data_IF_812576207028
#
_entry.id   IF_812576207028
#
_cell.length_a   1.000
_cell.length_b   1.000
_cell.length_c   1.000
_cell.angle_alpha   90.00
_cell.angle_beta   90.00
_cell.angle_gamma   90.00
#
_symmetry.space_group_name_H-M   'P 1'
#
loop_
_entity.id
_entity.type
_entity.pdbx_description
1 polymer ?
#
# COMPACT_ATOMS: atom_id res chain seq x y z
N UNK A 1 13.40 -7.28 11.99
CA UNK A 1 12.82 -7.00 10.70
C UNK A 1 11.29 -7.38 10.80
N UNK A 2 10.77 -6.02 10.14
CA UNK A 2 9.38 -6.09 10.74
C UNK A 2 8.55 -6.66 10.15
N UNK A 3 7.74 -7.91 10.39
CA UNK A 3 7.23 -8.65 10.30
C UNK A 3 5.58 -8.58 10.63
N UNK A 4 5.16 -7.18 10.61
CA UNK A 4 3.89 -7.06 10.94
C UNK A 4 3.24 -6.75 9.68
N UNK A 5 2.00 -7.68 9.68
CA UNK A 5 0.96 -7.70 8.72
C UNK A 5 0.38 -6.41 8.74
N UNK A 6 0.25 -5.49 7.73
CA UNK A 6 -0.40 -4.21 7.57
C UNK A 6 -1.92 -4.64 7.92
N UNK A 7 -2.56 -3.94 8.88
CA UNK A 7 -3.95 -4.58 9.02
C UNK A 7 -5.03 -3.26 8.72
N UNK A 8 -4.82 -1.77 8.65
CA UNK A 8 -5.15 -0.84 7.62
C UNK A 8 -4.46 0.66 7.38
N UNK A 9 -4.74 1.15 6.65
CA UNK A 9 -4.39 2.42 5.99
C UNK A 9 -5.07 3.59 6.75
N UNK A 10 -3.74 4.76 7.77
CA UNK A 10 -4.28 5.93 8.05
C UNK A 10 -4.05 7.11 7.72
N UNK A 11 -4.73 8.13 7.30
CA UNK A 11 -4.10 9.43 6.99
C UNK A 11 -4.61 10.35 7.84
N UNK A 12 -3.10 11.09 7.51
CA UNK A 12 -2.89 12.58 8.44
C UNK A 12 -2.74 13.76 7.54
N UNK A 13 -3.46 14.62 6.96
CA UNK A 13 -3.10 15.85 6.02
C UNK A 13 -2.61 16.71 7.00
N UNK A 14 -1.56 17.44 6.77
CA UNK A 14 -1.05 18.41 7.57
C UNK A 14 -0.59 19.81 6.80
N UNK A 15 0.03 20.75 6.70
CA UNK A 15 0.76 21.91 6.34
C UNK A 15 1.56 22.14 7.80
N UNK A 16 1.69 21.63 8.53
CA UNK A 16 2.72 21.86 9.46
C UNK A 16 3.33 20.24 10.37
N UNK A 17 5.08 20.24 10.91
CA UNK A 17 4.62 19.07 12.00
C UNK A 17 4.81 19.20 13.27
N UNK A 18 3.44 19.79 13.68
CA UNK A 18 2.86 19.95 14.72
C UNK A 18 1.39 18.97 14.68
N UNK A 19 1.78 17.75 14.99
CA UNK A 19 0.29 16.07 14.48
C UNK A 19 0.53 15.83 16.51
N UNK A 20 -0.72 16.26 16.82
CA UNK A 20 -1.05 15.31 18.41
C UNK A 20 -1.00 14.34 18.36
N UNK A 21 0.12 13.92 19.63
CA UNK A 21 -0.32 12.23 19.99
C UNK A 21 0.68 11.42 18.90
N UNK A 22 1.69 12.30 17.75
CA UNK A 22 1.89 11.19 16.53
C UNK A 22 2.52 10.35 17.50
N UNK A 23 3.77 10.37 18.01
CA UNK A 23 4.86 9.37 18.20
C UNK A 23 4.23 8.42 19.14
N UNK A 24 3.29 9.22 20.22
CA UNK A 24 2.58 7.83 20.65
C UNK A 24 1.70 6.66 19.77
N UNK A 25 1.00 7.59 19.08
CA UNK A 25 0.14 6.41 17.87
C UNK A 25 1.06 5.56 17.21
N UNK A 26 2.32 6.08 16.52
CA UNK A 26 3.37 5.45 15.77
C UNK A 26 3.45 4.20 16.86
N UNK A 27 3.75 4.51 18.05
CA UNK A 27 4.34 3.54 19.14
C UNK A 27 3.02 2.26 19.01
N UNK A 28 2.07 3.13 19.29
CA UNK A 28 0.44 1.56 19.84
C UNK A 28 -0.23 1.27 18.92
N UNK A 29 0.16 1.68 17.63
CA UNK A 29 -0.70 0.94 16.50
C UNK A 29 1.02 0.64 15.45
N UNK A 30 1.26 -0.57 15.56
CA UNK A 30 2.90 -0.74 14.67
C UNK A 30 2.23 -1.80 13.43
N UNK A 31 0.90 -2.00 13.39
CA UNK A 31 0.50 -2.88 12.27
C UNK A 31 -0.53 -1.89 11.33
N UNK A 32 -0.39 -0.40 11.56
CA UNK A 32 -1.12 0.47 10.62
C UNK A 32 -0.07 0.89 9.31
N UNK A 33 -0.38 1.54 8.66
CA UNK A 33 0.47 2.08 7.40
C UNK A 33 -0.27 3.73 7.74
N UNK A 34 0.53 4.61 8.51
CA UNK A 34 0.26 5.91 8.26
C UNK A 34 0.90 6.48 7.41
N UNK A 35 0.11 7.27 6.46
CA UNK A 35 0.13 8.11 5.24
C UNK A 35 0.53 9.90 6.51
N UNK A 36 1.27 10.14 6.24
CA UNK A 36 1.66 11.75 6.34
C UNK A 36 1.69 12.39 4.98
N UNK A 37 0.44 13.82 4.46
CA UNK A 37 0.18 14.18 3.54
C UNK A 37 0.73 15.69 4.03
N UNK A 38 1.33 16.31 2.86
CA UNK A 38 0.96 17.68 2.96
C UNK A 38 1.46 18.11 1.42
N UNK A 39 0.92 19.42 1.47
CA UNK A 39 1.25 20.43 0.10
C UNK A 39 2.58 20.83 0.28
N UNK A 40 3.13 21.05 0.80
CA UNK A 40 4.60 21.11 1.58
C UNK A 40 5.90 20.31 1.87
N UNK A 41 7.09 20.88 1.91
CA UNK A 41 7.99 19.81 2.25
C UNK A 41 8.30 19.27 3.96
N UNK A 42 8.48 18.09 3.96
CA UNK A 42 8.82 17.47 5.22
C UNK A 42 9.84 17.93 5.92
N UNK A 43 9.62 18.41 7.32
CA UNK A 43 10.64 18.92 8.22
C UNK A 43 11.43 17.17 8.39
N UNK A 44 12.65 17.18 9.13
CA UNK A 44 13.66 16.64 9.21
C UNK A 44 13.02 15.69 10.01
N UNK A 45 12.41 16.08 11.52
CA UNK A 45 11.65 15.22 12.16
C UNK A 45 10.56 14.35 11.71
N UNK A 46 10.08 14.60 10.60
CA UNK A 46 8.96 13.74 10.12
C UNK A 46 9.65 13.02 9.55
N UNK A 47 10.59 13.54 8.65
CA UNK A 47 11.52 11.99 7.67
C UNK A 47 11.75 11.44 8.46
N UNK A 48 12.89 11.22 9.50
CA UNK A 48 13.22 10.03 10.17
C UNK A 48 11.84 9.08 11.05
N UNK A 49 10.32 9.19 10.52
CA UNK A 49 9.58 8.51 10.99
C UNK A 49 9.40 7.42 9.81
N UNK A 50 9.24 7.26 8.59
CA UNK A 50 9.47 6.78 7.67
C UNK A 50 10.91 5.38 8.04
N UNK A 51 11.60 5.73 8.20
CA UNK A 51 12.91 4.68 8.49
C UNK A 51 12.58 4.02 10.00
N UNK A 52 11.38 4.45 11.45
CA UNK A 52 11.67 4.26 12.39
C UNK A 52 10.04 3.34 12.92
N UNK A 53 8.98 3.54 11.53
CA UNK A 53 7.54 3.12 12.08
C UNK A 53 6.67 3.34 10.58
N UNK A 54 5.85 2.65 10.56
CA UNK A 54 5.24 2.00 9.37
C UNK A 54 4.48 3.57 8.69
N UNK A 55 5.40 4.47 8.48
CA UNK A 55 4.59 5.83 8.55
C UNK A 55 5.54 6.27 6.62
N UNK A 56 4.81 6.81 5.74
CA UNK A 56 4.81 7.32 4.24
C UNK A 56 4.67 8.89 4.28
N UNK A 57 5.67 9.68 3.70
CA UNK A 57 5.52 11.07 3.27
C UNK A 57 5.03 11.19 2.17
N UNK A 58 3.63 12.02 1.88
CA UNK A 58 3.77 12.16 0.72
C UNK A 58 3.24 13.92 0.36
N UNK A 59 4.08 14.64 -0.78
CA UNK A 59 3.85 15.33 -1.28
C UNK A 59 2.42 15.61 -2.02
N UNK A 60 1.73 16.04 -1.79
CA UNK A 60 0.28 16.13 -2.66
C UNK A 60 0.22 17.47 -2.47
N UNK A 61 -0.19 18.37 -4.37
CA UNK A 61 -0.30 18.95 -4.60
C UNK A 61 -1.69 19.40 -5.54
N UNK A 62 -2.32 18.06 -5.89
CA UNK A 62 -3.42 17.93 -6.41
C UNK A 62 -4.63 17.74 -5.50
N UNK A 63 -5.91 17.79 -5.95
CA UNK A 63 -6.70 17.27 -5.55
C UNK A 63 -7.21 15.85 -5.90
N UNK A 64 -6.50 15.82 -7.25
CA UNK A 64 -6.83 13.88 -7.80
C UNK A 64 -6.09 13.05 -6.56
N UNK A 65 -4.58 13.56 -6.03
CA UNK A 65 -3.58 12.85 -5.45
C UNK A 65 -4.58 12.33 -3.73
N UNK A 66 -5.06 13.91 -3.57
CA UNK A 66 -6.23 13.76 -2.11
C UNK A 66 -6.97 12.64 -2.48
N UNK A 67 -7.70 12.66 -3.34
CA UNK A 67 -9.02 11.58 -3.19
C UNK A 67 -7.82 10.27 -3.72
N UNK A 68 -7.37 10.32 -4.11
CA UNK A 68 -6.69 8.91 -4.30
C UNK A 68 -6.16 8.38 -2.86
N UNK A 69 -5.42 9.25 -2.01
CA UNK A 69 -5.25 8.77 -0.93
C UNK A 69 -6.55 8.41 0.01
N UNK A 70 -7.06 9.33 -0.31
CA UNK A 70 -8.69 9.22 0.82
C UNK A 70 -9.39 7.71 0.47
N UNK A 71 -9.16 7.65 -0.96
CA UNK A 71 -9.67 6.18 -1.22
C UNK A 71 -8.85 5.09 -0.61
N UNK A 72 -7.78 4.86 -0.19
CA UNK A 72 -7.17 3.92 -0.15
C UNK A 72 -6.91 3.74 1.47
N UNK A 73 -6.86 5.05 1.92
CA UNK A 73 -6.90 4.92 3.59
C UNK A 73 -8.55 4.57 4.25
N UNK A 74 -8.26 3.98 5.19
CA UNK A 74 -9.45 3.55 6.04
C UNK A 74 -9.92 4.29 7.41
N UNK A 75 -9.41 5.22 7.59
CA UNK A 75 -9.34 6.26 8.54
C UNK A 75 -8.62 7.43 8.06
N UNK A 76 -9.36 8.76 8.90
CA UNK A 76 -9.15 9.78 8.68
C UNK A 76 -8.53 10.26 10.40
N UNK A 77 -6.92 10.52 10.62
CA UNK A 77 -6.85 11.39 11.79
C UNK A 77 -6.41 12.85 11.86
N UNK A 78 -7.75 13.64 12.12
CA UNK A 78 -7.88 14.70 12.42
C UNK A 78 -7.59 15.68 13.54
N UNK A 79 -6.04 14.84 13.65
CA UNK A 79 -4.81 15.31 14.87
C UNK A 79 -3.58 16.26 13.83
N UNK A 80 -3.97 16.99 12.70
CA UNK A 80 -2.95 18.27 13.10
C UNK A 80 -3.25 19.48 13.57
N UNK A 81 -2.35 20.16 14.14
CA UNK A 81 -2.50 21.71 14.14
C UNK A 81 -3.08 22.38 13.55
N UNK A 82 -3.66 23.53 13.50
CA UNK A 82 -3.92 25.09 12.64
C UNK A 82 -5.02 24.65 12.14
N UNK A 83 -5.10 25.01 10.70
CA UNK A 83 -6.30 24.81 9.70
C UNK A 83 -6.69 24.06 9.40
N UNK A 84 -7.70 22.96 8.73
CA UNK A 84 -8.11 21.92 8.05
C UNK A 84 -7.52 22.27 6.79
N UNK A 85 -6.95 21.17 5.75
CA UNK A 85 -6.75 20.93 4.91
C UNK A 85 -7.58 20.21 4.03
N UNK A 86 -8.16 21.22 2.57
CA UNK A 86 -8.69 20.70 1.21
C UNK A 86 -9.90 19.75 1.99
N UNK A 87 -10.64 20.30 2.93
CA UNK A 87 -11.90 20.02 2.93
C UNK A 87 -11.72 18.46 3.79
N UNK A 88 -11.08 17.37 3.97
CA UNK A 88 -10.43 15.86 3.79
C UNK A 88 -11.39 15.26 5.41
N UNK A 89 -12.10 16.29 6.15
CA UNK A 89 -12.41 15.84 7.15
C UNK A 89 -14.19 15.02 6.26
N UNK A 90 -14.58 16.46 5.49
CA UNK A 90 -16.14 16.15 5.13
C UNK A 90 -15.61 15.20 3.87
N UNK A 91 -14.64 14.96 3.35
CA UNK A 91 -14.34 14.19 2.02
C UNK A 91 -14.60 12.57 3.02
N UNK A 92 -13.88 12.12 3.94
CA UNK A 92 -13.92 10.86 4.72
C UNK A 92 -15.66 10.72 5.30
N UNK A 93 -15.89 11.59 6.06
CA UNK A 93 -17.43 11.52 6.40
C UNK A 93 -18.35 10.68 5.38
N UNK A 94 -18.07 11.40 4.51
CA UNK A 94 -19.25 11.59 3.05
C UNK A 94 -19.09 9.74 2.05
N UNK A 95 -17.81 9.91 2.68
CA UNK A 95 -17.44 8.48 2.08
C UNK A 95 -18.07 7.20 2.87
N UNK A 96 -18.49 7.49 4.14
CA UNK A 96 -18.74 6.73 5.50
C UNK A 96 -17.47 6.17 5.72
N UNK A 97 -16.11 7.04 5.91
CA UNK A 97 -14.90 6.53 6.82
C UNK A 97 -15.06 7.11 7.89
N UNK A 98 -13.87 6.21 8.68
CA UNK A 98 -13.75 6.58 9.99
C UNK A 98 -13.32 7.99 9.96
N UNK A 99 -13.58 9.04 10.61
CA UNK A 99 -12.29 9.91 10.96
C UNK A 99 -12.41 10.34 12.58
N UNK A 100 -11.49 10.06 13.15
CA UNK A 100 -11.02 10.89 14.56
C UNK A 100 -10.24 11.83 14.80
N UNK A 101 -10.34 12.43 16.18
CA UNK A 101 -9.73 13.86 16.41
C UNK A 101 -9.11 13.68 17.70
N UNK A 102 -8.57 14.47 17.88
CA UNK A 102 -8.22 15.12 20.05
C UNK A 102 -8.92 16.89 19.66
N UNK A 103 -9.52 16.64 21.11
CA UNK A 103 -10.36 17.87 21.23
C UNK A 103 -9.55 18.91 21.46
N UNK A 104 -8.10 19.10 21.47
CA UNK A 104 -7.40 20.28 21.11
C UNK A 104 -6.91 20.36 19.08
N UNK A 105 -7.57 19.84 18.44
CA UNK A 105 -7.28 19.93 17.09
C UNK A 105 -8.47 19.35 16.06
N UNK A 106 -9.70 19.40 16.82
CA UNK A 106 -11.05 18.68 15.82
C UNK A 106 -11.28 20.13 15.20
N UNK A 107 -11.61 19.46 13.96
CA UNK A 107 -11.41 20.72 12.79
C UNK A 107 -13.37 21.07 12.92
N UNK A 108 -13.96 21.54 13.55
CA UNK A 108 -15.20 22.10 13.21
C UNK A 108 -15.97 20.30 14.02
N UNK A 109 -17.25 20.30 13.48
CA UNK A 109 -18.33 19.36 13.47
C UNK A 109 -18.62 18.87 12.65
N UNK A 110 -17.80 18.14 11.73
CA UNK A 110 -18.50 17.15 10.78
C UNK A 110 -18.80 15.97 10.82
N UNK A 111 -18.47 15.35 11.95
CA UNK A 111 -18.90 13.61 12.13
C UNK A 111 -18.13 12.93 12.73
N UNK A 112 -16.72 13.57 13.22
CA UNK A 112 -15.65 13.00 13.87
C UNK A 112 -15.88 12.72 15.51
N UNK A 113 -14.82 11.52 15.73
CA UNK A 113 -14.91 10.99 17.09
C UNK A 113 -14.10 11.68 17.70
N UNK A 114 -14.24 12.51 18.52
CA UNK A 114 -13.55 13.05 19.66
C UNK A 114 -13.05 12.90 21.16
N UNK A 115 -11.64 12.32 20.72
CA UNK A 115 -11.22 12.10 22.34
C UNK A 115 -10.10 12.92 22.96
N UNK A 116 -9.88 13.17 24.47
CA UNK A 116 -9.42 13.80 25.17
C UNK A 116 -7.80 13.48 24.42
N UNK A 117 -6.81 14.63 24.09
CA UNK A 117 -5.11 14.77 23.93
C UNK A 117 -4.84 13.77 24.97
N UNK A 118 -5.24 14.02 25.92
CA UNK A 118 -4.96 13.68 27.64
C UNK A 118 -5.02 12.13 27.64
N UNK A 119 -5.43 11.39 27.19
CA UNK A 119 -5.96 10.02 27.32
C UNK A 119 -5.92 9.44 25.69
N UNK A 120 -4.97 9.38 25.00
CA UNK A 120 -4.44 9.16 23.13
C UNK A 120 -4.85 7.45 23.50
N UNK A 121 -4.77 6.74 24.50
CA UNK A 121 -5.47 5.29 24.55
C UNK A 121 -6.23 4.81 24.41
N UNK A 122 -7.25 5.94 24.59
CA UNK A 122 -8.61 5.71 24.21
C UNK A 122 -8.68 5.58 22.63
N UNK A 123 -7.78 6.51 21.73
CA UNK A 123 -8.46 6.65 20.32
C UNK A 123 -8.08 5.52 19.45
N UNK A 124 -6.26 4.63 20.40
CA UNK A 124 -5.96 3.77 19.52
C UNK A 124 -6.88 2.54 19.91
N UNK A 125 -7.79 2.33 21.46
CA UNK A 125 -8.83 1.22 21.36
C UNK A 125 -9.80 1.13 20.34
N UNK A 126 -10.07 2.30 19.86
CA UNK A 126 -11.10 2.34 19.16
C UNK A 126 -10.53 2.18 17.68
N UNK A 127 -9.59 2.80 17.14
CA UNK A 127 -8.95 2.28 16.35
C UNK A 127 -8.67 0.73 15.95
N UNK A 128 -8.30 -0.13 17.06
CA UNK A 128 -7.96 -1.21 17.05
C UNK A 128 -9.70 -1.96 16.78
N UNK A 129 -10.66 -1.42 17.56
CA UNK A 129 -12.25 -1.84 17.11
C UNK A 129 -12.57 -1.79 15.94
N UNK A 130 -12.39 -0.83 15.41
CA UNK A 130 -12.33 -0.87 13.93
C UNK A 130 -12.06 -1.68 12.92
N UNK A 131 -10.60 -2.34 12.90
CA UNK A 131 -10.35 -2.76 12.61
C UNK A 131 -10.38 -4.12 12.13
N UNK A 132 -11.28 -4.35 13.33
CA UNK A 132 -11.84 -6.08 13.43
C UNK A 132 -13.25 -6.18 12.98
N UNK A 133 -13.85 -4.80 12.95
CA UNK A 133 -14.94 -5.00 12.09
C UNK A 133 -14.48 -5.41 10.59
N UNK A 134 -15.36 -6.00 10.11
CA UNK A 134 -15.86 -6.81 8.75
C UNK A 134 -16.53 -6.02 7.64
N UNK A 135 -15.11 -5.84 6.71
CA UNK A 135 -16.20 -4.69 5.94
C UNK A 135 -15.80 -5.28 4.17
N UNK A 136 -16.55 -4.63 3.40
CA UNK A 136 -16.48 -5.26 2.09
C UNK A 136 -15.37 -3.89 1.48
N UNK A 137 -14.58 -4.45 0.74
CA UNK A 137 -13.70 -4.01 -0.05
C UNK A 137 -14.21 -3.20 -0.98
N UNK A 138 -13.03 -2.43 -1.79
CA UNK A 138 -13.17 -0.89 -2.63
C UNK A 138 -13.18 -1.66 -4.21
N UNK A 139 -13.41 -1.96 -5.17
CA UNK A 139 -13.23 -2.16 -6.44
C UNK A 139 -12.98 -1.10 -7.16
N UNK A 140 -11.89 -0.70 -8.27
CA UNK A 140 -12.09 0.33 -9.27
C UNK A 140 -11.13 -0.25 -10.49
N UNK A 141 -11.46 -1.48 -10.75
CA UNK A 141 -11.03 -1.96 -12.03
C UNK A 141 -11.05 -1.07 -13.26
N UNK A 142 -12.47 0.14 -13.14
CA UNK A 142 -13.47 0.52 -14.16
C UNK A 142 -12.37 2.09 -14.31
N UNK A 143 -10.68 2.22 -13.67
CA UNK A 143 -10.00 3.11 -13.90
C UNK A 143 -8.98 2.73 -14.69
N UNK A 144 -8.46 0.96 -15.13
CA UNK A 144 -7.55 1.13 -15.84
C UNK A 144 -7.99 0.85 -17.20
N UNK A 145 -7.19 1.74 -17.87
CA UNK A 145 -7.44 1.76 -19.49
C UNK A 145 -6.92 0.43 -19.99
N UNK A 146 -7.88 0.01 -20.67
CA UNK A 146 -7.59 -1.11 -20.95
C UNK A 146 -6.55 -1.13 -22.59
N UNK A 147 -5.49 -1.14 -22.91
CA UNK A 147 -4.77 -1.18 -24.00
C UNK A 147 -4.67 -3.02 -24.67
N UNK A 148 -5.85 -3.73 -24.40
CA UNK A 148 -5.29 -4.84 -24.53
C UNK A 148 -7.07 -6.01 -24.21
N UNK A 149 -6.30 -6.97 -24.32
CA UNK A 149 -8.14 -7.98 -24.13
C UNK A 149 -7.77 -9.11 -23.26
N UNK A 150 -8.98 -9.44 -23.17
CA UNK A 150 -8.94 -11.10 -22.03
C UNK A 150 -8.11 -10.79 -20.43
N UNK A 151 -8.05 -9.83 -19.75
CA UNK A 151 -7.75 -9.65 -18.29
C UNK A 151 -8.59 -9.96 -17.55
N UNK A 152 -8.40 -10.98 -16.72
CA UNK A 152 -9.28 -11.64 -15.60
C UNK A 152 -9.38 -10.76 -14.67
N UNK A 153 -10.44 -10.68 -13.67
CA UNK A 153 -10.41 -9.60 -12.16
C UNK A 153 -11.49 -10.95 -11.43
N UNK A 154 -10.67 -11.02 -10.39
CA UNK A 154 -11.38 -12.46 -9.79
C UNK A 154 -10.91 -11.29 -8.15
N UNK A 155 -11.78 -10.26 -7.93
CA UNK A 155 -11.87 -9.02 -6.64
C UNK A 155 -12.66 -10.06 -5.76
N UNK A 156 -12.57 -10.74 -4.62
CA UNK A 156 -13.62 -11.07 -3.77
C UNK A 156 -14.32 -9.97 -2.36
N UNK A 157 -15.49 -10.41 -1.97
CA UNK A 157 -16.17 -9.27 -2.03
C UNK A 157 -15.24 -8.02 -0.29
N UNK A 158 -14.49 -8.96 -0.23
CA UNK A 158 -13.89 -8.24 1.07
C UNK A 158 -12.40 -7.67 0.68
N UNK A 159 -11.76 -7.54 -0.65
CA UNK A 159 -10.60 -7.78 -1.68
C UNK A 159 -10.85 -6.19 -2.32
N UNK A 160 -9.78 -5.29 -1.52
CA UNK A 160 -10.10 -4.12 -2.36
C UNK A 160 -8.78 -3.93 -3.54
N UNK A 161 -9.26 -3.44 -4.75
CA UNK A 161 -8.41 -3.03 -5.81
C UNK A 161 -8.67 -1.40 -5.82
N UNK A 162 -7.42 -1.18 -5.76
CA UNK A 162 -7.51 0.52 -5.66
C UNK A 162 -6.39 1.19 -6.89
N UNK A 163 -6.87 1.83 -7.59
CA UNK A 163 -6.35 2.10 -8.88
C UNK A 163 -6.30 3.86 -9.33
N UNK A 164 -5.04 3.76 -9.52
CA UNK A 164 -4.41 5.66 -9.76
C UNK A 164 -5.02 5.87 -10.87
N UNK A 165 -4.64 7.50 -11.50
CA UNK A 165 -4.39 7.74 -12.51
C UNK A 165 -3.93 7.05 -14.06
N UNK A 166 -4.01 7.29 -15.01
CA UNK A 166 -3.22 6.53 -16.20
C UNK A 166 -2.83 5.30 -15.88
N UNK A 167 -3.51 4.19 -15.08
CA UNK A 167 -3.30 3.32 -15.15
C UNK A 167 -3.23 2.15 -16.37
N UNK A 168 -2.67 1.60 -16.71
CA UNK A 168 -2.33 1.27 -18.37
C UNK A 168 -2.35 -0.79 -18.26
N UNK A 169 -3.28 -1.23 -18.43
CA UNK A 169 -3.06 -2.93 -18.56
C UNK A 169 -3.03 -3.26 -20.20
N UNK A 170 -2.33 -4.22 -20.46
CA UNK A 170 -2.47 -5.35 -21.92
C UNK A 170 -3.16 -6.47 -21.90
N UNK A 171 -2.81 -7.39 -22.18
CA UNK A 171 -3.44 -8.48 -22.93
C UNK A 171 -3.36 -9.55 -21.78
N UNK A 172 -4.34 -10.60 -21.19
CA UNK A 172 -4.17 -11.70 -20.39
C UNK A 172 -3.59 -11.34 -18.94
N UNK A 173 -3.56 -10.57 -18.76
CA UNK A 173 -3.61 -9.67 -16.89
C UNK A 173 -4.82 -10.65 -15.75
N UNK A 174 -3.60 -11.02 -15.15
CA UNK A 174 -4.70 -11.66 -13.86
C UNK A 174 -4.47 -11.26 -12.42
N UNK A 175 -6.10 -10.39 -12.26
CA UNK A 175 -5.50 -9.97 -10.85
C UNK A 175 -6.66 -10.91 -9.89
N UNK A 176 -6.08 -10.88 -9.04
CA UNK A 176 -6.60 -12.17 -7.70
C UNK A 176 -6.72 -11.47 -6.41
N UNK A 177 -7.74 -10.77 -5.92
CA UNK A 177 -7.28 -10.63 -4.78
C UNK A 177 -8.24 -11.03 -3.41
N UNK A 178 -8.09 -11.39 -2.94
CA UNK A 178 -9.12 -12.56 -2.12
C UNK A 178 -9.48 -11.52 -0.86
N UNK A 179 -8.53 -11.02 0.42
CA UNK A 179 -8.75 -10.48 1.88
C UNK A 179 -8.09 -9.25 1.81
N UNK A 180 -7.11 -9.00 0.25
CA UNK A 180 -5.83 -8.08 1.02
C UNK A 180 -6.05 -6.83 -0.06
N UNK A 181 -5.39 -5.76 -0.28
CA UNK A 181 -5.48 -4.75 -0.86
C UNK A 181 -4.45 -4.34 -1.70
N UNK A 182 -4.85 -4.52 -3.07
CA UNK A 182 -3.76 -4.36 -4.37
C UNK A 182 -4.08 -3.06 -4.61
N UNK A 183 -2.77 -2.37 -4.32
CA UNK A 183 -2.70 -1.04 -5.25
C UNK A 183 -1.91 -0.69 -5.98
N UNK A 184 -2.25 -0.05 -7.24
CA UNK A 184 -1.38 0.59 -8.15
C UNK A 184 -2.03 1.76 -8.51
N UNK A 185 -0.61 2.79 -8.29
CA UNK A 185 -0.42 4.00 -7.87
C UNK A 185 -0.54 4.44 -9.28
N UNK A 186 -0.47 6.07 -9.39
CA UNK A 186 -0.14 6.81 -11.04
C UNK A 186 0.64 6.11 -12.00
N UNK A 187 0.52 6.24 -13.18
CA UNK A 187 1.06 6.13 -14.17
C UNK A 187 1.59 4.35 -14.49
N UNK A 188 0.85 3.15 -13.62
CA UNK A 188 1.45 2.10 -13.66
C UNK A 188 1.08 1.28 -14.77
N UNK A 189 2.14 0.83 -15.76
CA UNK A 189 2.16 0.03 -16.85
C UNK A 189 2.31 -1.46 -16.78
N UNK A 190 1.38 -1.83 -17.15
CA UNK A 190 1.17 -3.35 -16.73
C UNK A 190 1.02 -4.26 -18.30
N UNK A 191 2.65 -4.47 -19.06
CA UNK A 191 2.53 -5.32 -19.87
C UNK A 191 1.80 -6.63 -19.91
N UNK A 192 1.84 -7.77 -21.15
CA UNK A 192 0.87 -8.72 -21.21
C UNK A 192 1.73 -10.10 -19.79
N UNK A 193 0.07 -10.92 -19.58
CA UNK A 193 0.33 -12.08 -18.85
C UNK A 193 1.26 -11.77 -17.64
N UNK A 194 0.95 -10.73 -16.39
CA UNK A 194 1.45 -10.36 -15.34
C UNK A 194 0.06 -11.45 -14.41
N UNK A 195 0.45 -10.85 -13.00
CA UNK A 195 -0.18 -11.86 -12.51
C UNK A 195 -0.14 -11.46 -10.78
N UNK A 196 -1.43 -11.21 -10.32
CA UNK A 196 -1.33 -10.02 -9.01
C UNK A 196 -2.03 -11.30 -8.10
N UNK A 197 -1.39 -12.16 -6.97
CA UNK A 197 -1.70 -12.73 -5.68
C UNK A 197 -1.63 -12.60 -4.78
N UNK A 198 -2.82 -11.35 -4.49
CA UNK A 198 -3.20 -10.67 -3.13
C UNK A 198 -4.03 -11.51 -2.22
N UNK A 199 -3.25 -11.89 -1.17
CA UNK A 199 -3.97 -12.11 -0.12
C UNK A 199 -3.78 -10.97 1.48
N UNK A 200 -2.67 -10.14 1.38
CA UNK A 200 -2.33 -9.23 2.43
C UNK A 200 -2.14 -8.29 1.66
N UNK A 201 -0.99 -7.76 0.66
CA UNK A 201 -1.14 -6.40 0.26
C UNK A 201 -0.36 -6.46 -0.53
N UNK A 202 -0.53 -5.99 -2.09
CA UNK A 202 1.05 -5.35 -2.86
C UNK A 202 0.57 -4.18 -3.37
N UNK A 203 1.68 -3.57 -3.68
CA UNK A 203 1.37 -2.09 -3.89
C UNK A 203 2.60 -2.04 -4.80
N UNK A 204 2.06 -1.12 -5.74
CA UNK A 204 3.02 -0.89 -6.85
C UNK A 204 2.72 0.68 -7.17
N UNK A 205 4.48 1.42 -6.85
CA UNK A 205 4.01 2.47 -6.84
C UNK A 205 4.13 3.44 -8.06
N UNK A 206 4.30 4.80 -7.91
CA UNK A 206 3.86 5.46 -9.48
C UNK A 206 4.76 5.77 -10.57
N UNK A 207 4.13 5.69 -11.31
CA UNK A 207 5.04 5.15 -12.35
C UNK A 207 6.33 4.38 -13.13
N UNK A 208 5.66 2.97 -12.19
CA UNK A 208 6.52 1.61 -12.22
C UNK A 208 5.90 0.77 -13.40
N UNK A 209 6.71 0.33 -14.15
CA UNK A 209 6.15 -0.43 -15.58
C UNK A 209 7.16 -1.85 -15.50
N UNK A 210 6.44 -2.37 -15.86
CA UNK A 210 5.99 -3.87 -15.82
C UNK A 210 6.44 -4.58 -17.16
N UNK A 211 7.85 -5.75 -17.68
CA UNK A 211 7.92 -6.58 -18.66
C UNK A 211 6.48 -7.59 -18.70
N UNK A 212 6.88 -8.51 -19.67
CA UNK A 212 5.93 -9.33 -19.83
C UNK A 212 5.91 -10.45 -18.35
N UNK A 213 4.49 -11.02 -18.09
CA UNK A 213 4.86 -12.31 -17.31
C UNK A 213 5.38 -12.22 -16.04
N UNK A 214 5.54 -10.65 -15.48
CA UNK A 214 5.48 -10.79 -14.29
C UNK A 214 4.91 -11.42 -13.09
N UNK A 215 5.35 -11.84 -11.75
CA UNK A 215 4.56 -12.81 -11.16
C UNK A 215 4.22 -12.07 -9.81
N UNK A 216 3.31 -11.72 -9.28
CA UNK A 216 3.26 -11.52 -7.51
C UNK A 216 2.67 -12.53 -6.60
N UNK A 217 3.07 -13.22 -5.64
CA UNK A 217 2.99 -13.49 -4.65
C UNK A 217 3.21 -13.30 -3.03
N UNK A 218 1.95 -12.57 -2.73
CA UNK A 218 2.23 -12.30 -1.16
C UNK A 218 1.94 -13.10 -0.20
N UNK A 219 1.90 -14.41 -0.63
CA UNK A 219 1.44 -15.78 0.64
C UNK A 219 2.26 -16.95 -0.12
N UNK A 220 2.34 -17.60 0.71
CA UNK A 220 2.81 -19.13 0.71
C UNK A 220 1.83 -19.91 1.59
N UNK A 221 1.96 -20.94 0.82
CA UNK A 221 0.96 -22.27 1.57
C UNK A 221 1.88 -22.75 3.14
N UNK A 222 0.86 -22.90 4.13
CA UNK A 222 1.80 -23.48 5.04
C UNK A 222 1.86 -24.77 5.36
N UNK A 223 3.30 -25.09 5.52
CA UNK A 223 3.20 -27.08 5.36
C UNK A 223 4.34 -27.31 6.68
N UNK A 224 4.45 -28.16 6.73
CA UNK A 224 5.44 -29.11 7.57
C UNK A 224 5.98 -30.53 6.84
N UNK A 225 6.61 -30.92 7.35
CA UNK A 225 7.64 -31.79 7.01
C UNK A 225 7.04 -33.06 6.14
N UNK A 226 5.74 -33.00 6.87
CA UNK A 226 4.33 -34.17 6.68
C UNK A 226 3.19 -33.80 5.51
N UNK A 227 3.37 -32.28 4.75
CA UNK A 227 1.92 -32.14 4.50
C UNK A 227 2.08 -30.82 4.04
N UNK A 228 1.52 -30.64 2.84
CA UNK A 228 1.23 -28.89 2.63
C UNK A 228 -0.26 -29.23 2.98
N UNK A 229 -0.47 -27.59 3.88
CA UNK A 229 -2.04 -27.28 3.71
C UNK A 229 -2.77 -26.65 2.52
N UNK A 230 -3.69 -27.11 2.05
CA UNK A 230 -4.47 -26.91 1.45
C UNK A 230 -4.73 -25.12 1.07
N UNK A 231 -5.40 -25.04 2.27
CA UNK A 231 -6.22 -23.88 2.54
C UNK A 231 -5.97 -23.09 3.92
N UNK A 232 -4.49 -22.81 4.00
CA UNK A 232 -4.34 -22.16 5.13
C UNK A 232 -2.64 -21.58 4.57
N UNK A 233 -2.47 -20.05 4.81
CA UNK A 233 -1.52 -19.30 4.38
C UNK A 233 -0.90 -18.83 5.03
N UNK A 234 0.84 -18.03 5.11
CA UNK A 234 1.67 -17.53 5.35
C UNK A 234 1.51 -16.27 4.36
N UNK A 235 1.12 -15.22 4.64
CA UNK A 235 1.15 -13.68 3.84
C UNK A 235 2.28 -12.66 4.46
N UNK A 236 2.94 -11.87 3.80
CA UNK A 236 3.69 -10.97 4.49
C UNK A 236 3.42 -10.07 2.18
N UNK A 237 3.17 -8.54 2.58
CA UNK A 237 3.20 -7.58 2.31
C UNK A 237 4.05 -7.50 0.96
N UNK A 238 3.63 -6.74 -0.54
CA UNK A 238 4.88 -6.86 -1.51
C UNK A 238 4.73 -5.52 -1.32
N UNK A 239 5.85 -4.68 -1.98
CA UNK A 239 5.99 -3.04 -1.92
C UNK A 239 7.42 -3.29 -3.20
N UNK A 240 6.49 -2.21 -4.22
CA UNK A 240 7.74 -2.14 -5.30
C UNK A 240 7.33 -0.12 -5.28
N UNK A 241 8.57 0.17 -5.40
CA UNK A 241 8.56 2.08 -5.20
C UNK A 241 8.15 2.20 -6.63
N UNK A 242 8.36 3.39 -6.68
CA UNK A 242 8.11 4.53 -7.58
C UNK A 242 9.18 4.31 -8.86
N UNK A 243 8.59 4.51 -10.11
CA UNK A 243 9.47 4.98 -11.01
C UNK A 243 10.76 3.50 -11.33
N UNK A 244 10.06 2.46 -11.37
CA UNK A 244 10.41 0.92 -10.81
C UNK A 244 10.54 0.05 -12.53
N UNK A 245 11.50 -0.87 -13.36
CA UNK A 245 11.63 -0.75 -14.44
C UNK A 245 11.24 -2.52 -13.80
N UNK A 246 10.68 -3.44 -13.83
CA UNK A 246 10.31 -4.82 -13.75
C UNK A 246 10.00 -5.65 -14.71
N UNK A 247 11.56 -6.49 -15.31
CA UNK A 247 11.79 -7.08 -16.57
C UNK A 247 10.98 -8.13 -16.95
N UNK A 248 10.83 -8.71 -17.75
CA UNK A 248 9.76 -10.08 -18.37
C UNK A 248 10.42 -11.00 -17.58
N UNK A 249 9.24 -12.01 -17.16
CA UNK A 249 9.40 -13.16 -16.65
C UNK A 249 9.83 -13.14 -14.92
N UNK A 250 10.11 -12.22 -14.18
CA UNK A 250 10.22 -12.05 -13.39
C UNK A 250 9.10 -12.33 -11.94
N UNK A 251 9.76 -12.67 -10.89
CA UNK A 251 8.80 -13.16 -9.60
C UNK A 251 8.90 -12.11 -8.78
N UNK A 252 8.25 -11.76 -8.00
CA UNK A 252 8.31 -11.03 -6.43
C UNK A 252 7.23 -12.19 -5.36
N UNK A 253 8.23 -12.55 -4.44
CA UNK A 253 7.58 -13.45 -3.42
C UNK A 253 7.15 -12.66 -2.26
N UNK A 254 6.28 -12.58 -1.18
CA UNK A 254 5.92 -12.37 -0.03
C UNK A 254 6.98 -11.75 1.12
N UNK A 255 6.51 -10.08 1.20
CA UNK A 255 7.77 -9.67 1.96
C UNK A 255 8.56 -8.83 1.29
N UNK A 256 8.87 -9.08 0.02
CA UNK A 256 9.69 -8.19 -0.61
C UNK A 256 9.27 -6.47 -0.57
N UNK A 257 10.65 -5.56 -0.38
CA UNK A 257 9.93 -4.64 -0.49
C UNK A 257 11.20 -4.35 -1.30
N UNK A 258 10.71 -3.36 -3.04
CA UNK A 258 11.86 -3.38 -3.97
C UNK A 258 11.82 -1.01 -3.67
N UNK A 259 13.16 -1.08 -3.27
CA UNK A 259 12.80 0.64 -3.28
C UNK A 259 12.72 1.09 -5.01
N UNK A 260 12.20 3.19 -4.70
CA UNK A 260 12.03 3.49 -5.50
C UNK A 260 13.30 3.65 -6.69
N UNK A 261 13.26 4.24 -7.55
CA UNK A 261 14.13 3.77 -9.33
C UNK A 261 14.99 2.79 -9.35
N UNK A 262 14.35 1.81 -9.16
CA UNK A 262 14.86 0.25 -9.24
C UNK A 262 14.40 -0.15 -10.66
N UNK A 263 16.06 -1.19 -11.06
CA UNK A 263 15.44 -2.08 -12.75
C UNK A 263 15.73 -3.38 -12.04
N UNK A 264 15.07 -4.44 -12.27
CA UNK A 264 14.75 -5.72 -12.20
C UNK A 264 15.14 -5.86 -13.94
N UNK A 265 16.23 -7.07 -13.75
CA UNK A 265 15.96 -7.75 -15.32
C UNK A 265 15.84 -8.77 -15.17
N UNK A 266 15.25 -9.11 -16.83
CA UNK A 266 14.40 -10.22 -16.87
C UNK A 266 14.30 -11.44 -15.99
N UNK A 267 13.41 -12.41 -15.94
CA UNK A 267 13.94 -13.24 -15.81
C UNK A 267 14.57 -13.60 -13.89
N UNK A 268 14.97 -12.81 -13.18
CA UNK A 268 15.03 -12.59 -12.19
C UNK A 268 13.71 -13.35 -10.69
N UNK A 269 14.28 -14.01 -9.94
CA UNK A 269 13.42 -14.24 -8.90
C UNK A 269 13.83 -13.31 -7.48
N UNK A 270 12.80 -12.77 -7.16
CA UNK A 270 12.95 -11.55 -6.06
C UNK A 270 12.47 -12.15 -4.44
N UNK A 271 13.40 -12.58 -3.80
CA UNK A 271 12.74 -13.12 -2.30
C UNK A 271 13.31 -11.82 -1.57
N UNK A 272 14.26 -11.13 -1.64
CA UNK A 272 14.64 -10.39 -0.65
C UNK A 272 14.66 -9.16 -1.21
N UNK A 273 14.56 -7.71 0.11
CA UNK A 273 14.56 -6.32 -0.32
C UNK A 273 15.40 -6.06 -1.06
N UNK A 274 15.14 -5.09 -1.92
CA UNK A 274 15.72 -4.86 -2.74
C UNK A 274 16.11 -3.01 -2.88
N UNK A 275 17.37 -2.23 -2.25
CA UNK A 275 17.35 -1.26 -1.95
C UNK A 275 17.21 -0.20 -3.34
N UNK A 276 16.38 1.29 -3.07
CA UNK A 276 15.93 2.05 -3.63
C UNK A 276 17.84 2.23 -5.03
N UNK A 277 17.42 2.66 -5.97
CA UNK A 277 18.40 2.99 -7.10
C UNK A 277 19.09 1.96 -7.35
N UNK A 278 18.73 0.67 -7.37
CA UNK A 278 19.41 -0.57 -7.88
C UNK A 278 19.13 -1.22 -9.17
N UNK A 279 19.82 -1.59 -9.50
CA UNK A 279 20.09 -2.55 -11.04
C UNK A 279 20.41 -4.23 -10.57
N UNK A 280 18.67 -4.69 -10.40
CA UNK A 280 19.56 -6.11 -9.89
C UNK A 280 19.43 -7.17 -11.45
N UNK A 281 20.40 -8.29 -11.57
CA UNK A 281 20.49 -8.76 -12.68
C UNK A 281 20.60 -10.22 -12.23
N UNK A 282 20.18 -11.52 -12.99
CA UNK A 282 20.39 -12.50 -12.57
C UNK A 282 21.60 -13.05 -13.71
N UNK A 283 22.68 -12.73 -12.85
CA UNK A 283 24.16 -13.50 -13.69
C UNK A 283 24.32 -14.96 -13.83
N UNK A 284 23.50 -15.45 -14.78
CA UNK A 284 23.66 -16.97 -15.27
C UNK A 284 24.81 -16.57 -15.95
N UNK A 285 25.86 -17.44 -16.00
CA UNK A 285 26.46 -17.93 -16.80
C UNK A 285 26.22 -18.85 -16.94
N UNK A 286 26.06 -19.42 -18.53
CA UNK A 286 25.47 -20.41 -19.14
C UNK A 286 26.50 -21.56 -19.12
N UNK A 287 26.24 -22.28 -18.04
CA UNK A 287 27.03 -23.97 -18.47
C UNK A 287 26.29 -24.55 -19.48
N UNK A 288 27.14 -24.90 -20.03
CA UNK A 288 27.38 -25.35 -21.41
C UNK A 288 28.21 -27.00 -20.80
N UNK A 289 27.79 -27.81 -21.18
CA UNK A 289 28.37 -29.37 -20.79
C UNK A 289 28.00 -30.21 -22.09
N UNK A 290 29.45 -30.64 -22.88
CA UNK A 290 28.72 -31.76 -23.67
C UNK A 290 27.86 -33.39 -22.87
N UNK A 291 27.54 -33.32 -23.83
CA UNK A 291 26.68 -34.90 -23.15
C UNK A 291 27.03 -35.79 -23.58
N UNK A 292 28.28 -36.31 -22.29
CA UNK A 292 29.04 -37.54 -22.62
C UNK A 292 27.91 -38.55 -21.75
#
# INVERSE_FOLDING_TARGET
MRKNTVRGDALILTVSDQIEQLDYLLENLPDICFHIAAPVQFSEKIRVLESTYNVRLMTVTTDQQIDFLASMCDILLDINHFQEVDSIVSKFVQAGKMVLAFDNTVHGNQGQEVFLSSTPDKLVSRVREYLNEVRVGINYQENIIQDGNWNVFQIDSKGSLIVGSNVICRNFENFHVSSGKLILHDGVFINNSCSFNCMERIEIGAGTMMGEGVRFYDHDHVYTAEKIEKWQWTTAPIRVGRDCWIGSNVTILKGVTIGDDTVIGAGCLIRNDVPANSVVYQDRNLIIRERN
#
